data_IF_500797613562
#
_entry.id   IF_500797613562
#
_cell.length_a   1.000
_cell.length_b   1.000
_cell.length_c   1.000
_cell.angle_alpha   90.00
_cell.angle_beta   90.00
_cell.angle_gamma   90.00
#
_symmetry.space_group_name_H-M   'P 1'
#
loop_
_entity.id
_entity.type
_entity.pdbx_description
1 polymer ?
#
# COMPACT_ATOMS: atom_id res chain seq x y z
N UNK A 1 30.84 4.09 -0.12
CA UNK A 1 29.71 3.91 -0.41
C UNK A 1 29.69 2.79 -0.92
N UNK A 2 29.33 1.88 -0.26
CA UNK A 2 29.15 0.41 -1.00
C UNK A 2 28.58 0.38 -2.43
N UNK A 3 28.11 -0.26 -3.41
CA UNK A 3 27.51 -0.10 -4.73
C UNK A 3 26.01 -1.28 -4.24
N UNK A 4 24.86 -0.45 -4.83
CA UNK A 4 23.75 -1.17 -4.26
C UNK A 4 24.16 -2.99 -4.91
N UNK A 5 23.62 -3.97 -3.88
CA UNK A 5 23.72 -5.20 -4.52
C UNK A 5 23.10 -5.56 -5.82
N UNK A 6 21.38 -4.62 -5.86
CA UNK A 6 20.91 -4.62 -7.16
C UNK A 6 20.63 -3.43 -7.56
N UNK A 7 20.51 -3.38 -9.10
CA UNK A 7 19.87 -2.55 -10.23
C UNK A 7 18.90 -2.66 -10.78
N UNK A 8 18.31 -1.71 -11.47
CA UNK A 8 17.29 -1.68 -11.87
C UNK A 8 17.78 -1.94 -13.30
N UNK A 9 17.16 -2.55 -14.82
CA UNK A 9 17.47 -2.87 -16.09
C UNK A 9 15.88 -3.42 -16.74
N UNK A 10 16.26 -3.05 -17.87
CA UNK A 10 15.14 -3.77 -18.62
C UNK A 10 15.60 -4.64 -19.18
N UNK A 11 13.80 -5.75 -18.98
CA UNK A 11 14.23 -7.19 -18.93
C UNK A 11 13.18 -7.26 -20.52
N UNK A 12 14.25 -7.97 -21.79
CA UNK A 12 13.65 -7.74 -22.57
C UNK A 12 12.21 -8.66 -23.09
N UNK A 13 11.12 -8.39 -23.08
CA UNK A 13 9.41 -8.72 -23.49
C UNK A 13 8.63 -8.83 -22.30
N UNK A 14 9.34 -8.45 -20.66
CA UNK A 14 9.10 -8.61 -19.90
C UNK A 14 9.13 -7.12 -18.46
N UNK A 15 9.25 -5.79 -19.44
CA UNK A 15 9.42 -4.75 -18.92
C UNK A 15 10.68 -4.28 -18.17
N UNK A 16 10.20 -3.94 -16.61
CA UNK A 16 11.62 -3.73 -16.05
C UNK A 16 11.81 -4.87 -14.83
N UNK A 17 13.05 -5.20 -14.41
CA UNK A 17 13.74 -5.73 -13.60
C UNK A 17 14.76 -5.55 -12.60
N UNK A 18 15.15 -6.32 -12.05
CA UNK A 18 16.31 -6.62 -10.76
C UNK A 18 17.33 -6.91 -11.16
N UNK A 19 18.26 -6.81 -11.55
CA UNK A 19 19.83 -7.84 -11.37
C UNK A 19 20.98 -7.32 -10.47
N UNK A 20 21.76 -8.18 -10.43
CA UNK A 20 22.86 -7.90 -9.48
C UNK A 20 24.44 -7.71 -10.62
N UNK A 21 25.44 -7.25 -10.46
CA UNK A 21 26.17 -7.14 -11.13
C UNK A 21 27.37 -8.37 -10.68
N UNK A 22 27.12 -8.91 -9.42
CA UNK A 22 28.46 -9.70 -8.60
C UNK A 22 27.71 -10.65 -8.57
N UNK A 23 28.50 -11.87 -7.89
CA UNK A 23 27.34 -13.56 -7.64
C UNK A 23 27.09 -13.00 -6.28
N UNK A 24 26.13 -14.24 -6.21
CA UNK A 24 25.29 -13.75 -4.67
C UNK A 24 25.44 -15.29 -3.81
N UNK A 25 25.19 -15.45 -2.72
CA UNK A 25 25.53 -16.52 -2.03
C UNK A 25 24.29 -16.97 -1.56
N UNK A 26 23.82 -18.31 -1.75
CA UNK A 26 22.64 -18.78 -1.16
C UNK A 26 22.19 -18.28 0.24
N UNK A 27 21.47 -17.85 0.73
CA UNK A 27 20.68 -17.20 2.07
C UNK A 27 21.05 -15.52 2.20
N UNK A 28 22.24 -15.12 1.26
CA UNK A 28 22.32 -13.60 0.85
C UNK A 28 21.19 -12.62 0.94
N UNK A 29 21.22 -11.75 2.25
CA UNK A 29 20.07 -10.54 2.12
C UNK A 29 20.10 -9.56 1.02
N UNK A 30 19.58 -9.57 0.21
CA UNK A 30 19.65 -8.74 -0.62
C UNK A 30 19.15 -7.51 -0.62
N UNK A 31 18.21 -7.42 -0.29
CA UNK A 31 16.98 -6.21 0.07
C UNK A 31 16.33 -5.99 1.00
N UNK A 32 15.82 -4.91 2.07
CA UNK A 32 14.66 -4.98 2.93
C UNK A 32 14.63 -3.34 3.02
N UNK A 33 12.82 -3.46 2.73
CA UNK A 33 12.08 -2.41 3.26
C UNK A 33 10.96 -2.35 4.24
N UNK A 34 10.57 -1.31 4.61
CA UNK A 34 9.31 -1.68 5.51
C UNK A 34 8.55 -1.11 3.85
N UNK A 35 6.94 -1.60 4.01
CA UNK A 35 6.41 -1.20 2.72
C UNK A 35 5.65 0.50 2.82
N UNK A 36 5.62 0.41 1.80
CA UNK A 36 5.06 1.78 1.47
C UNK A 36 3.84 2.15 1.87
N UNK A 37 3.05 1.60 1.99
CA UNK A 37 1.42 1.47 2.69
C UNK A 37 1.34 0.26 2.94
N UNK A 38 0.55 0.06 3.82
CA UNK A 38 -0.25 -1.10 4.43
C UNK A 38 -1.47 -0.98 5.47
N UNK A 39 -2.46 -1.87 5.23
CA UNK A 39 -3.63 -2.10 5.93
C UNK A 39 -3.77 -3.25 6.20
N UNK A 40 -4.71 -3.63 7.90
CA UNK A 40 -5.00 -4.76 7.92
C UNK A 40 -6.55 -5.35 7.47
N UNK A 41 -6.51 -6.46 6.99
CA UNK A 41 -7.61 -6.84 5.97
C UNK A 41 -8.78 -6.92 7.58
N UNK A 42 -10.02 -6.42 7.22
CA UNK A 42 -11.02 -6.32 7.61
C UNK A 42 -11.24 -7.62 8.43
N UNK A 43 -10.95 -8.89 8.33
CA UNK A 43 -10.96 -9.93 8.78
C UNK A 43 -10.02 -10.16 10.20
N UNK A 44 -8.99 -9.34 9.92
CA UNK A 44 -7.95 -9.10 11.33
C UNK A 44 -8.06 -8.14 11.91
N UNK A 45 -9.08 -7.40 11.84
CA UNK A 45 -9.23 -6.09 12.32
C UNK A 45 -9.99 -6.73 14.24
N UNK A 46 -9.05 -6.06 14.49
CA UNK A 46 -9.60 -5.79 16.26
C UNK A 46 -8.87 -7.22 16.94
N UNK A 47 -8.11 -8.25 15.97
CA UNK A 47 -7.44 -9.22 16.48
C UNK A 47 -5.74 -8.93 16.57
N UNK A 48 -5.38 -8.18 15.24
CA UNK A 48 -4.09 -8.11 15.22
C UNK A 48 -3.81 -6.16 15.47
N UNK A 49 -2.75 -5.99 16.19
CA UNK A 49 -2.28 -4.30 16.27
C UNK A 49 -1.69 -3.72 15.32
N UNK A 50 -2.43 -2.59 14.37
CA UNK A 50 -2.46 -2.22 13.30
C UNK A 50 -0.79 -1.49 13.31
N UNK A 51 -0.34 -1.35 14.21
CA UNK A 51 0.98 -0.49 13.35
C UNK A 51 2.12 -2.12 13.09
N UNK A 52 2.17 -2.98 14.60
CA UNK A 52 3.39 -4.18 14.24
C UNK A 52 3.04 -5.27 13.81
N UNK A 53 1.89 -5.29 13.83
CA UNK A 53 1.20 -6.77 12.69
C UNK A 53 1.24 -8.04 13.62
N UNK A 54 1.58 -7.85 15.09
CA UNK A 54 1.12 -8.94 16.04
C UNK A 54 -0.21 -8.74 16.64
N UNK A 55 -0.69 -10.37 16.60
CA UNK A 55 -2.01 -10.31 17.17
C UNK A 55 -1.62 -10.14 18.78
N UNK A 56 -2.48 -9.65 19.20
CA UNK A 56 -2.35 -9.52 20.72
C UNK A 56 -4.39 -9.34 21.23
N UNK A 57 -4.16 -9.88 22.40
CA UNK A 57 -5.30 -10.68 22.88
C UNK A 57 -6.48 -8.71 23.34
N UNK A 58 -5.13 -7.91 24.42
CA UNK A 58 -5.86 -6.97 24.81
C UNK A 58 -5.61 -5.31 23.57
N UNK A 59 -6.19 -5.63 22.74
CA UNK A 59 -5.84 -4.05 21.72
C UNK A 59 -6.75 -3.07 22.35
N UNK A 60 -6.29 -1.84 22.05
CA UNK A 60 -6.27 -0.86 23.03
C UNK A 60 -6.84 0.03 21.61
N UNK A 61 -8.38 0.24 21.28
CA UNK A 61 -8.96 1.18 20.24
C UNK A 61 -8.28 2.54 19.54
N UNK A 62 -8.33 2.63 18.71
CA UNK A 62 -8.07 4.67 18.30
C UNK A 62 -9.80 4.83 19.24
N UNK A 63 -8.81 6.20 19.76
CA UNK A 63 -10.67 7.22 20.39
C UNK A 63 -11.66 7.63 19.66
N UNK A 64 -11.04 7.95 18.68
CA UNK A 64 -11.39 8.78 17.59
C UNK A 64 -12.18 8.11 16.57
N UNK A 65 -11.45 7.23 15.71
CA UNK A 65 -12.62 5.90 14.58
C UNK A 65 -12.56 5.32 15.30
N UNK A 66 -12.39 4.55 16.26
CA UNK A 66 -12.56 3.36 16.71
C UNK A 66 -12.06 2.15 16.00
N UNK A 67 -11.89 2.20 14.57
CA UNK A 67 -12.00 1.10 13.96
C UNK A 67 -10.30 0.82 14.49
N UNK A 68 -9.20 1.38 13.79
CA UNK A 68 -7.89 1.25 14.50
C UNK A 68 -7.36 0.70 15.74
N UNK A 69 -6.89 -0.24 15.71
CA UNK A 69 -6.47 -0.98 17.45
C UNK A 69 -5.02 -1.20 17.34
N UNK A 70 -4.18 -1.08 18.59
CA UNK A 70 -2.87 -1.06 18.87
C UNK A 70 -2.91 -1.79 20.07
N UNK A 71 -1.23 -3.14 20.31
CA UNK A 71 -1.06 -3.54 21.49
C UNK A 71 -0.84 -2.56 22.78
N UNK A 72 -0.44 -1.22 21.96
CA UNK A 72 -0.23 0.30 23.36
C UNK A 72 -0.08 1.17 22.12
N UNK A 73 0.33 2.17 23.76
CA UNK A 73 0.62 3.94 23.22
C UNK A 73 1.34 3.30 22.57
N UNK A 74 2.97 3.45 22.71
CA UNK A 74 3.89 3.20 22.05
C UNK A 74 3.57 3.09 19.95
N UNK A 75 2.97 1.88 19.49
CA UNK A 75 2.64 1.14 18.88
C UNK A 75 1.62 2.52 18.04
N UNK A 76 0.15 3.15 19.00
CA UNK A 76 -0.26 4.08 18.51
C UNK A 76 0.13 5.38 18.39
N UNK A 77 1.14 5.74 19.01
CA UNK A 77 2.00 6.93 18.81
C UNK A 77 2.67 6.77 17.37
N UNK A 78 3.78 5.65 17.12
CA UNK A 78 4.20 5.20 15.71
C UNK A 78 3.47 5.53 14.61
N UNK A 79 2.10 4.86 14.85
CA UNK A 79 1.42 4.77 14.13
C UNK A 79 0.60 5.70 13.01
N UNK A 80 0.86 6.56 14.56
CA UNK A 80 -0.10 8.21 14.05
C UNK A 80 0.36 8.98 13.20
N UNK A 81 1.30 8.90 12.34
CA UNK A 81 2.07 9.81 11.39
C UNK A 81 0.97 9.58 10.00
N UNK A 82 1.19 8.34 9.68
CA UNK A 82 0.47 7.26 8.65
C UNK A 82 -1.04 7.31 8.77
N UNK A 83 -1.52 7.09 9.99
CA UNK A 83 -3.15 6.86 10.44
C UNK A 83 -3.81 8.28 10.74
N UNK A 84 -3.35 9.28 11.03
CA UNK A 84 -3.85 10.37 11.08
C UNK A 84 -5.13 10.79 10.26
N UNK A 85 -4.38 10.72 9.15
CA UNK A 85 -5.72 11.46 7.97
C UNK A 85 -7.07 10.45 7.58
N UNK A 86 -6.46 8.99 7.71
CA UNK A 86 -7.34 8.08 7.68
C UNK A 86 -8.04 7.82 8.69
N UNK A 87 -7.95 8.19 10.10
CA UNK A 87 -8.09 8.50 11.03
C UNK A 87 -9.69 9.14 10.94
N UNK A 88 -9.53 10.32 10.26
CA UNK A 88 -11.43 11.50 10.68
C UNK A 88 -11.35 10.70 9.31
N UNK A 89 -10.74 10.17 8.24
CA UNK A 89 -12.08 9.70 6.88
C UNK A 89 -12.76 8.35 7.53
N UNK A 90 -12.21 7.41 8.32
CA UNK A 90 -13.01 6.24 8.71
C UNK A 90 -14.21 6.74 9.65
N UNK A 91 -13.60 7.93 10.80
CA UNK A 91 -14.47 8.41 11.43
C UNK A 91 -15.98 9.45 10.35
N UNK A 92 -15.62 9.46 9.53
CA UNK A 92 -16.82 10.20 8.58
C UNK A 92 -17.80 9.35 8.43
N UNK A 93 -17.11 8.40 7.82
CA UNK A 93 -18.13 7.08 7.37
C UNK A 93 -18.63 5.65 8.06
N UNK A 94 -18.41 5.96 9.98
CA UNK A 94 -19.11 5.50 10.70
C UNK A 94 -20.99 5.21 10.11
N UNK A 95 -21.22 3.47 10.22
CA UNK A 95 -20.53 2.52 11.28
C UNK A 95 -20.01 2.02 9.69
N UNK A 96 -19.49 2.57 8.90
CA UNK A 96 -19.40 1.58 7.55
C UNK A 96 -17.54 1.76 7.45
N UNK A 97 -17.22 0.56 7.06
CA UNK A 97 -15.46 0.06 6.72
C UNK A 97 -15.86 -0.06 5.39
N UNK A 98 -14.47 0.65 4.52
CA UNK A 98 -14.45 0.55 3.44
C UNK A 98 -13.76 -0.69 3.02
N UNK A 99 -13.70 -0.88 1.73
CA UNK A 99 -12.88 -2.30 1.38
C UNK A 99 -11.65 -1.67 1.42
N UNK A 100 -10.69 -2.78 1.47
CA UNK A 100 -9.42 -2.80 2.06
C UNK A 100 -8.38 -2.56 0.71
N UNK A 101 -8.92 -3.02 -0.26
CA UNK A 101 -8.39 -1.81 -1.27
C UNK A 101 -8.50 -0.37 -1.27
N UNK A 102 -9.50 0.03 -1.06
CA UNK A 102 -9.99 1.33 -1.01
C UNK A 102 -9.03 2.27 0.22
N UNK A 103 -9.12 1.15 1.71
CA UNK A 103 -7.99 1.81 2.71
C UNK A 103 -6.28 2.00 2.50
N UNK A 104 -6.41 0.75 1.55
CA UNK A 104 -4.90 0.82 1.13
C UNK A 104 -4.62 2.08 0.37
N UNK A 105 -5.60 2.24 -0.71
CA UNK A 105 -5.56 3.31 -1.96
C UNK A 105 -5.38 4.76 -1.14
N UNK A 106 -6.24 5.24 0.15
CA UNK A 106 -6.18 5.87 0.29
C UNK A 106 -4.93 6.15 1.00
N UNK A 107 -4.04 5.06 2.23
CA UNK A 107 -2.60 5.50 2.19
C UNK A 107 -2.04 5.89 1.76
N UNK A 108 -2.01 5.24 0.01
CA UNK A 108 -0.95 5.46 -1.17
C UNK A 108 -0.88 6.75 -1.08
N UNK A 109 -2.30 7.69 -1.19
CA UNK A 109 -2.43 9.03 -1.70
C UNK A 109 -1.99 9.77 -0.50
N UNK A 110 -2.12 9.85 0.69
CA UNK A 110 -1.78 10.56 1.84
C UNK A 110 -0.42 10.57 2.12
N UNK A 111 0.71 9.11 1.55
CA UNK A 111 2.14 8.85 1.00
C UNK A 111 2.59 9.67 0.57
N UNK A 112 1.88 9.81 -0.63
CA UNK A 112 2.42 10.58 -1.98
C UNK A 112 2.24 11.65 -1.42
N UNK A 113 1.03 12.67 -1.04
CA UNK A 113 1.28 13.78 -0.75
C UNK A 113 2.48 14.49 0.38
N UNK A 114 2.70 13.52 1.26
CA UNK A 114 3.81 13.78 2.24
C UNK A 114 5.25 14.04 1.70
N UNK A 115 4.86 13.62 0.52
CA UNK A 115 6.41 13.33 -0.37
C UNK A 115 7.37 12.78 0.49
N UNK A 116 7.00 11.79 1.75
CA UNK A 116 8.09 11.37 2.27
C UNK A 116 9.36 10.33 1.93
N UNK A 117 10.62 10.40 1.85
CA UNK A 117 11.25 9.49 1.65
C UNK A 117 11.04 8.21 2.10
N UNK A 118 10.96 7.15 1.16
CA UNK A 118 10.17 5.77 1.54
C UNK A 118 11.93 5.38 1.11
N UNK A 119 12.27 4.16 1.97
CA UNK A 119 13.35 2.85 1.37
C UNK A 119 12.71 2.21 0.23
N UNK A 120 11.11 1.94 0.63
CA UNK A 120 11.08 0.84 -0.43
C UNK A 120 10.48 1.26 -1.99
N UNK A 121 10.69 2.75 -1.92
CA UNK A 121 10.98 3.15 -2.99
C UNK A 121 12.35 3.84 -3.92
N UNK A 122 13.09 3.36 -3.23
CA UNK A 122 14.83 3.48 -3.68
C UNK A 122 15.04 2.53 -4.95
N UNK A 123 14.37 1.47 -4.76
CA UNK A 123 14.44 0.41 -6.71
C UNK A 123 13.60 0.77 -6.81
N UNK A 124 12.57 1.27 -7.02
CA UNK A 124 10.96 1.82 -8.11
C UNK A 124 10.29 2.41 -7.08
N UNK A 125 9.78 3.29 -8.10
CA UNK A 125 9.00 4.35 -6.81
C UNK A 125 7.49 3.61 -7.22
N UNK A 126 6.42 4.31 -6.83
CA UNK A 126 4.84 4.19 -7.32
C UNK A 126 4.53 4.51 -8.22
N UNK A 127 5.12 5.38 -8.47
CA UNK A 127 5.20 5.79 -10.37
C UNK A 127 5.86 4.99 -11.09
N UNK A 128 6.65 4.19 -11.07
CA UNK A 128 7.45 3.21 -12.09
C UNK A 128 6.41 2.19 -12.43
N UNK A 129 5.44 1.96 -11.11
CA UNK A 129 4.83 0.89 -11.08
C UNK A 129 4.05 0.31 -12.51
N UNK A 130 4.12 -0.66 -12.54
CA UNK A 130 3.13 -1.15 -13.79
C UNK A 130 1.67 -1.33 -14.08
N UNK A 131 1.15 -0.20 -14.79
CA UNK A 131 -0.82 -0.55 -14.37
C UNK A 131 -1.13 -1.67 -15.39
N UNK A 132 -0.05 -2.29 -16.58
CA UNK A 132 -1.19 -3.24 -16.86
C UNK A 132 -2.25 -2.70 -17.50
N UNK A 133 -2.89 -1.72 -17.73
CA UNK A 133 -4.27 -1.08 -17.90
C UNK A 133 -4.47 -1.63 -19.78
N UNK A 134 -3.86 -1.35 -20.10
CA UNK A 134 -4.27 -1.90 -21.80
C UNK A 134 -4.62 -3.61 -21.87
N UNK A 135 -4.53 -4.57 -20.45
CA UNK A 135 -4.75 -5.77 -20.30
C UNK A 135 -5.76 -5.91 -19.60
N UNK A 136 -6.44 -5.04 -19.26
CA UNK A 136 -7.61 -5.22 -18.57
C UNK A 136 -8.72 -5.54 -19.53
N UNK A 137 -9.92 -5.58 -19.33
CA UNK A 137 -11.24 -6.14 -19.63
C UNK A 137 -11.96 -4.65 -19.50
N UNK A 138 -12.92 -4.16 -20.01
CA UNK A 138 -13.98 -3.71 -20.06
C UNK A 138 -14.28 -2.96 -18.36
N UNK A 139 -15.31 -4.69 -18.46
CA UNK A 139 -15.58 -4.51 -17.20
C UNK A 139 -14.70 -4.58 -15.84
N UNK A 140 -13.90 -4.98 -16.02
CA UNK A 140 -12.69 -4.80 -15.02
C UNK A 140 -12.17 -3.17 -14.71
N UNK A 141 -12.21 -2.65 -15.67
CA UNK A 141 -12.05 -1.20 -15.81
C UNK A 141 -13.17 -0.44 -15.22
N UNK A 142 -14.56 -0.70 -15.54
CA UNK A 142 -15.49 -0.38 -14.48
C UNK A 142 -15.27 -0.43 -13.19
N UNK A 143 -14.69 -1.65 -12.87
CA UNK A 143 -14.96 -1.96 -11.45
C UNK A 143 -13.78 -1.13 -10.38
N UNK A 144 -12.97 -1.06 -11.28
CA UNK A 144 -11.59 0.10 -11.27
C UNK A 144 -12.07 1.56 -10.96
N UNK A 145 -12.61 2.11 -11.92
CA UNK A 145 -13.72 3.26 -11.89
C UNK A 145 -14.40 3.41 -10.84
N UNK A 146 -15.28 2.32 -10.40
CA UNK A 146 -16.45 2.28 -8.79
C UNK A 146 -15.26 2.54 -7.68
N UNK A 147 -14.05 1.40 -8.05
CA UNK A 147 -13.11 1.55 -6.57
C UNK A 147 -12.65 3.36 -6.68
N UNK A 148 -12.28 3.65 -6.89
CA UNK A 148 -11.68 5.01 -7.51
C UNK A 148 -12.40 6.22 -6.88
N UNK A 149 -14.02 6.16 -7.47
CA UNK A 149 -15.24 6.93 -7.10
C UNK A 149 -15.27 6.88 -5.52
N UNK A 150 -15.10 5.67 -5.33
CA UNK A 150 -15.52 4.75 -3.62
C UNK A 150 -14.28 5.81 -3.06
N UNK A 151 -13.05 5.69 -3.15
CA UNK A 151 -11.93 6.63 -2.70
C UNK A 151 -12.37 7.35 -2.70
N UNK A 152 -12.75 8.73 -3.94
CA UNK A 152 -12.94 9.78 -3.47
C UNK A 152 -13.79 10.28 -2.31
N UNK A 153 -14.89 9.33 -2.93
CA UNK A 153 -15.95 9.62 -1.40
C UNK A 153 -15.34 9.34 -0.53
N UNK A 154 -15.05 8.49 0.15
CA UNK A 154 -14.09 7.85 0.87
C UNK A 154 -13.05 9.45 1.39
N UNK A 155 -12.15 9.75 0.73
CA UNK A 155 -10.60 10.85 1.26
C UNK A 155 -11.96 12.09 1.06
N UNK A 156 -13.10 12.82 1.06
CA UNK A 156 -13.51 13.95 1.15
C UNK A 156 -13.12 14.76 1.70
N UNK A 157 -13.12 14.54 3.55
CA UNK A 157 -12.54 14.65 4.83
C UNK A 157 -11.29 15.01 4.53
N UNK A 158 -10.69 14.98 4.15
CA UNK A 158 -9.35 15.29 4.08
C UNK A 158 -8.61 16.05 2.76
N UNK A 159 -9.20 15.68 1.41
CA UNK A 159 -9.11 15.97 0.25
C UNK A 159 -10.49 16.49 -0.39
N UNK A 160 -10.85 17.75 -0.33
CA UNK A 160 -12.37 18.26 -0.77
C UNK A 160 -12.03 18.57 -2.52
N UNK A 161 -11.10 18.94 -3.05
CA UNK A 161 -10.67 18.95 -4.31
C UNK A 161 -9.81 18.37 -4.79
N UNK A 162 -10.17 17.67 -5.40
CA UNK A 162 -9.26 16.54 -6.64
C UNK A 162 -8.24 16.68 -7.55
N UNK A 163 -9.01 17.83 -8.24
CA UNK A 163 -8.53 18.74 -9.33
C UNK A 163 -7.48 19.14 -8.98
N UNK A 164 -6.61 19.55 -7.71
CA UNK A 164 -5.47 20.56 -7.28
C UNK A 164 -4.66 18.94 -6.77
N UNK A 165 -4.98 18.06 -6.72
CA UNK A 165 -4.09 16.55 -6.47
C UNK A 165 -2.69 16.97 -7.26
N UNK A 166 -1.39 16.45 -7.09
CA UNK A 166 -0.47 16.72 -8.30
C UNK A 166 -0.78 15.18 -9.34
N UNK A 167 -0.37 15.50 -10.56
CA UNK A 167 -0.69 14.74 -11.92
C UNK A 167 -0.38 13.27 -11.57
N UNK A 168 0.84 12.64 -10.55
CA UNK A 168 1.02 11.82 -10.05
C UNK A 168 -0.08 11.14 -8.85
N UNK A 169 -0.99 11.60 -9.06
CA UNK A 169 -2.04 11.12 -8.07
C UNK A 169 -3.22 10.67 -8.78
N UNK A 170 -3.30 9.86 -9.76
CA UNK A 170 -4.78 9.37 -10.28
C UNK A 170 -5.15 8.09 -9.79
N UNK A 171 -6.17 8.17 -8.80
CA UNK A 171 -7.01 7.07 -8.40
C UNK A 171 -7.18 6.22 -8.98
N UNK A 172 -7.50 6.46 -10.04
CA UNK A 172 -7.99 4.68 -10.73
C UNK A 172 -6.56 4.32 -11.40
N UNK A 173 -5.89 4.85 -11.40
CA UNK A 173 -4.05 4.18 -11.99
C UNK A 173 -3.46 3.58 -10.61
N UNK A 174 -3.97 3.83 -9.36
CA UNK A 174 -3.57 3.33 -7.73
C UNK A 174 -3.79 2.21 -7.86
N UNK A 175 -5.52 2.26 -8.32
CA UNK A 175 -5.73 1.01 -8.35
C UNK A 175 -5.14 -0.08 -9.37
N UNK A 176 -4.97 0.51 -10.47
CA UNK A 176 -4.59 -0.32 -11.39
C UNK A 176 -3.40 -1.17 -11.04
N UNK A 177 -2.33 -0.30 -10.68
CA UNK A 177 -0.97 -0.47 -10.09
C UNK A 177 -0.61 -1.47 -8.99
N UNK A 178 -1.67 -1.21 -7.66
CA UNK A 178 -2.19 -2.11 -6.91
C UNK A 178 -2.44 -3.39 -6.76
N UNK A 179 -3.20 -3.59 -8.07
CA UNK A 179 -4.02 -4.86 -8.94
C UNK A 179 -2.62 -5.63 -9.21
N UNK A 180 -2.19 -4.77 -10.12
CA UNK A 180 -0.83 -5.79 -10.66
C UNK A 180 0.00 -6.54 -9.33
N UNK A 181 0.64 -5.53 -8.60
CA UNK A 181 1.47 -5.83 -7.43
C UNK A 181 1.34 -6.44 -6.02
N UNK A 182 -0.31 -6.75 -5.86
CA UNK A 182 -0.71 -7.93 -5.29
C UNK A 182 -0.73 -9.39 -5.64
N UNK A 183 -1.26 -9.51 -7.11
CA UNK A 183 -1.64 -10.63 -7.83
C UNK A 183 0.39 -10.93 -7.84
N UNK A 184 1.77 -9.89 -8.48
CA UNK A 184 2.83 -10.65 -8.14
C UNK A 184 2.94 -11.62 -7.16
N UNK A 185 2.49 -11.36 -5.76
CA UNK A 185 2.91 -11.18 -4.46
C UNK A 185 2.04 -12.71 -3.82
N UNK A 186 1.12 -12.82 -4.93
CA UNK A 186 0.33 -14.63 -4.97
C UNK A 186 0.91 -15.37 -5.67
N UNK A 187 1.48 -14.97 -6.65
CA UNK A 187 2.78 -15.80 -7.64
C UNK A 187 3.68 -16.35 -7.24
N UNK A 188 4.37 -15.50 -6.08
CA UNK A 188 5.78 -16.06 -5.65
C UNK A 188 4.98 -16.42 -4.26
N UNK A 189 4.03 -17.41 -3.96
CA UNK A 189 3.88 -17.97 -3.28
C UNK A 189 4.89 -19.81 -3.81
N UNK A 190 5.88 -20.01 -3.09
CA UNK A 190 7.16 -21.23 -3.09
C UNK A 190 6.01 -22.52 -3.58
N UNK A 191 5.61 -23.31 -4.45
CA UNK A 191 4.98 -24.41 -4.53
C UNK A 191 6.25 -25.36 -4.12
N UNK A 192 6.21 -26.20 -2.77
CA UNK A 192 7.33 -27.09 -2.39
C UNK A 192 7.53 -28.13 -3.79
N UNK A 193 8.34 -28.32 -4.63
CA UNK A 193 8.81 -29.46 -4.98
C UNK A 193 9.32 -30.63 -4.06
N UNK A 194 8.03 -31.23 -4.46
CA UNK A 194 8.44 -32.72 -4.38
C UNK A 194 9.59 -33.41 -4.53
#
# INVERSE_FOLDING_TARGET
MEPAALERFPSPGRGSGLRTRRRLRPGELLYRAQPFAYILSKEQLGAVCERCLRRNQHLQRCSQCKVAKYCGKSCQKEAWLDHKQECRCLKSVEPNIPPDSVRLAGRIVFKLLRQSVCLSERLYSFSDLQSNIEQLSEEMKDGLRHLAQTLQLYLKTEIQDVSRLPPAIDFFQIFTKAKVSLSLQRKLHWTPTH
#
